data_IF_369834989775
#
_entry.id   IF_369834989775
#
_cell.length_a   1.000
_cell.length_b   1.000
_cell.length_c   1.000
_cell.angle_alpha   90.00
_cell.angle_beta   90.00
_cell.angle_gamma   90.00
#
_symmetry.space_group_name_H-M   'P 1'
#
loop_
_entity.id
_entity.type
_entity.pdbx_description
1 polymer ?
#
# COMPACT_ATOMS: atom_id res chain seq x y z
N UNK A 1 -37.38 -23.36 -34.41
CA UNK A 1 -38.33 -22.27 -33.63
C UNK A 1 -38.06 -22.77 -32.12
N UNK A 2 -37.28 -21.83 -31.21
CA UNK A 2 -36.98 -21.96 -30.09
C UNK A 2 -36.95 -23.20 -29.36
N UNK A 3 -34.79 -23.22 -28.71
CA UNK A 3 -34.26 -24.15 -27.63
C UNK A 3 -34.89 -22.94 -26.52
N UNK A 4 -35.14 -23.26 -25.50
CA UNK A 4 -35.69 -22.95 -24.40
C UNK A 4 -34.16 -22.53 -23.62
N UNK A 5 -33.45 -21.52 -23.58
CA UNK A 5 -32.83 -20.81 -22.56
C UNK A 5 -33.08 -20.81 -21.29
N UNK A 6 -32.67 -21.75 -20.40
CA UNK A 6 -32.61 -21.69 -18.93
C UNK A 6 -31.84 -20.29 -18.56
N UNK A 7 -32.55 -19.62 -17.47
CA UNK A 7 -31.34 -18.31 -17.44
C UNK A 7 -30.95 -18.41 -16.15
N UNK A 8 -29.74 -18.33 -16.53
CA UNK A 8 -28.52 -18.46 -15.71
C UNK A 8 -28.89 -16.89 -14.36
N UNK A 9 -29.35 -17.76 -13.53
CA UNK A 9 -29.70 -17.14 -11.88
C UNK A 9 -28.06 -16.87 -11.72
N UNK A 10 -27.76 -15.06 -11.85
CA UNK A 10 -26.24 -15.23 -11.04
C UNK A 10 -26.17 -14.80 -9.64
N UNK A 11 -26.18 -16.40 -9.30
CA UNK A 11 -26.51 -16.14 -7.58
C UNK A 11 -24.62 -15.85 -6.99
N UNK A 12 -24.43 -14.88 -6.56
CA UNK A 12 -22.72 -15.00 -5.74
C UNK A 12 -21.97 -14.67 -7.00
N UNK A 13 -21.33 -13.07 -6.75
CA UNK A 13 -20.17 -12.81 -6.68
C UNK A 13 -18.96 -13.66 -6.28
N UNK A 14 -18.27 -14.22 -6.85
CA UNK A 14 -17.47 -15.47 -5.72
C UNK A 14 -16.25 -14.00 -5.06
N UNK A 15 -16.25 -14.05 -3.69
CA UNK A 15 -15.22 -13.48 -3.43
C UNK A 15 -13.91 -13.03 -3.60
N UNK A 16 -13.55 -12.36 -3.31
CA UNK A 16 -12.28 -11.96 -4.09
C UNK A 16 -10.85 -12.59 -3.19
N UNK A 17 -9.99 -12.92 -4.26
CA UNK A 17 -8.97 -14.03 -3.22
C UNK A 17 -7.86 -13.02 -4.28
N UNK A 18 -7.00 -13.15 -3.05
CA UNK A 18 -5.70 -11.97 -3.21
C UNK A 18 -4.57 -13.19 -2.73
N UNK A 19 -3.62 -13.47 -3.20
CA UNK A 19 -2.40 -13.80 -2.78
C UNK A 19 -1.02 -12.76 -2.51
N UNK A 20 0.20 -13.18 -1.77
CA UNK A 20 0.86 -12.03 -1.30
C UNK A 20 2.23 -12.73 -1.91
N UNK A 21 3.42 -11.45 -1.96
CA UNK A 21 4.05 -11.82 -1.56
C UNK A 21 4.87 -11.72 -0.38
N UNK A 22 5.74 -12.57 0.02
CA UNK A 22 6.73 -12.79 1.17
C UNK A 22 8.25 -12.01 0.91
N UNK A 23 8.79 -11.35 2.22
CA UNK A 23 10.14 -10.66 1.98
C UNK A 23 10.73 -11.05 3.51
N UNK A 24 11.50 -12.05 3.19
CA UNK A 24 12.63 -12.64 4.14
C UNK A 24 13.50 -11.81 5.27
N UNK A 25 13.38 -10.52 5.28
CA UNK A 25 14.06 -10.00 6.21
C UNK A 25 15.75 -9.76 5.68
N UNK A 26 16.15 -10.61 4.78
CA UNK A 26 17.54 -10.49 4.57
C UNK A 26 18.11 -9.83 3.67
N UNK A 27 17.61 -10.24 2.07
CA UNK A 27 18.20 -9.04 0.83
C UNK A 27 16.57 -9.16 0.28
N UNK A 28 15.29 -9.55 0.30
CA UNK A 28 14.09 -9.35 -0.42
C UNK A 28 14.16 -7.83 -0.24
N UNK A 29 13.86 -7.05 -1.66
CA UNK A 29 13.12 -6.03 -1.98
C UNK A 29 12.77 -6.08 -3.40
N UNK A 30 11.73 -5.11 -3.83
CA UNK A 30 11.53 -4.58 -5.12
C UNK A 30 12.00 -2.92 -5.76
N UNK A 31 12.73 -2.47 -6.62
CA UNK A 31 13.39 -1.61 -6.54
C UNK A 31 12.86 -1.23 -8.30
N UNK A 32 12.12 0.36 -7.92
CA UNK A 32 12.19 0.76 -9.68
C UNK A 32 13.12 1.57 -10.38
N UNK A 33 14.29 1.83 -9.26
CA UNK A 33 15.31 1.95 -10.24
C UNK A 33 15.31 3.52 -11.11
N UNK A 34 14.15 4.05 -11.13
CA UNK A 34 13.71 5.44 -11.46
C UNK A 34 12.79 6.15 -10.63
N UNK A 35 12.06 7.55 -11.09
CA UNK A 35 11.26 8.01 -10.56
C UNK A 35 10.24 7.49 -11.33
N UNK A 36 8.97 7.55 -10.76
CA UNK A 36 7.58 6.87 -10.62
C UNK A 36 7.38 7.72 -12.13
N UNK A 37 6.97 6.83 -13.06
CA UNK A 37 6.30 7.70 -14.23
C UNK A 37 5.05 8.14 -14.00
N UNK A 38 5.14 9.81 -14.49
CA UNK A 38 3.66 9.97 -14.47
C UNK A 38 3.75 10.92 -13.09
N UNK A 39 4.56 10.10 -12.16
CA UNK A 39 4.23 10.86 -11.03
C UNK A 39 4.20 12.95 -10.49
N UNK A 40 3.07 13.89 -10.16
CA UNK A 40 3.53 14.74 -9.35
C UNK A 40 3.32 15.20 -8.23
N UNK A 41 4.11 16.10 -7.92
CA UNK A 41 4.04 16.89 -6.54
C UNK A 41 2.25 17.33 -6.12
N UNK A 42 1.97 16.70 -4.97
CA UNK A 42 0.93 17.09 -4.57
C UNK A 42 0.98 17.24 -2.96
N UNK A 43 -0.56 17.74 -2.94
CA UNK A 43 -0.97 18.00 -1.46
C UNK A 43 -2.04 16.47 -1.11
N UNK A 44 -2.23 15.66 -1.71
CA UNK A 44 -3.43 14.80 -1.72
C UNK A 44 -2.59 13.24 -1.89
N UNK A 45 -2.91 12.36 -1.19
CA UNK A 45 -2.51 11.05 -1.62
C UNK A 45 -3.27 9.65 -0.81
N UNK A 46 -3.78 8.60 -1.35
CA UNK A 46 -4.21 7.22 -0.84
C UNK A 46 -2.90 6.16 -0.73
N UNK A 47 -2.70 5.71 0.46
CA UNK A 47 -2.07 4.48 0.73
C UNK A 47 -3.21 3.76 1.23
N UNK A 48 -3.20 1.86 0.29
CA UNK A 48 -3.63 0.76 1.14
C UNK A 48 -2.73 -0.07 0.82
N UNK A 49 -2.65 -1.03 1.94
CA UNK A 49 -1.97 -2.52 1.81
C UNK A 49 -2.37 -3.36 2.97
N UNK A 50 -2.18 -4.89 2.32
CA UNK A 50 -2.34 -6.00 3.64
C UNK A 50 -1.18 -6.27 3.35
N UNK A 51 -0.64 -6.58 4.84
CA UNK A 51 0.63 -6.88 5.33
C UNK A 51 0.79 -7.81 7.08
N UNK A 52 1.64 -8.91 6.80
CA UNK A 52 1.88 -9.62 7.66
C UNK A 52 2.78 -9.23 8.36
N UNK A 53 3.37 -9.15 9.16
CA UNK A 53 4.57 -9.22 9.96
C UNK A 53 5.15 -10.41 10.46
N UNK A 54 5.68 -11.00 10.13
CA UNK A 54 6.78 -12.05 10.59
C UNK A 54 8.29 -11.91 11.60
N UNK A 55 8.72 -10.17 11.50
CA UNK A 55 9.79 -10.12 12.27
C UNK A 55 10.12 -8.88 12.45
N UNK A 56 11.46 -8.71 13.09
CA UNK A 56 12.30 -7.55 13.09
C UNK A 56 11.56 -6.47 14.15
N UNK A 57 10.63 -6.78 15.06
CA UNK A 57 10.22 -5.73 16.40
C UNK A 57 11.27 -5.03 16.63
N UNK A 58 11.38 -3.82 16.86
CA UNK A 58 12.06 -3.28 17.87
C UNK A 58 13.37 -2.44 16.19
N UNK A 59 13.05 -3.27 15.32
CA UNK A 59 13.55 -2.11 13.82
C UNK A 59 12.56 -1.33 12.48
N UNK A 60 13.32 -0.82 12.28
CA UNK A 60 12.57 -0.30 11.40
C UNK A 60 12.35 -1.32 9.82
N UNK A 61 10.60 -1.48 9.74
CA UNK A 61 10.64 -2.59 7.82
C UNK A 61 10.19 -1.29 7.28
N UNK A 62 10.67 -1.63 5.89
CA UNK A 62 10.17 -0.59 5.12
C UNK A 62 8.88 -1.17 4.56
N UNK A 63 7.87 -0.46 4.06
CA UNK A 63 6.50 -1.01 3.21
C UNK A 63 7.11 -0.31 1.96
N UNK A 64 6.86 0.90 1.61
CA UNK A 64 6.86 1.45 0.39
C UNK A 64 8.33 2.93 0.97
N UNK A 65 9.08 2.91 0.14
CA UNK A 65 10.35 4.19 0.43
C UNK A 65 10.72 4.74 -1.36
N UNK A 66 10.44 5.97 -0.69
CA UNK A 66 11.85 6.72 -2.25
C UNK A 66 13.19 6.65 -1.28
N UNK A 67 13.41 7.05 -2.55
CA UNK A 67 15.40 7.66 -2.06
C UNK A 67 15.31 8.24 -1.28
N UNK A 68 16.13 8.66 0.11
CA UNK A 68 16.25 9.30 1.19
C UNK A 68 17.65 10.34 0.41
N UNK A 69 17.31 11.77 0.08
CA UNK A 69 18.28 12.64 -0.06
C UNK A 69 17.94 13.75 0.91
N UNK A 70 17.55 15.17 0.25
CA UNK A 70 17.11 15.92 0.91
C UNK A 70 15.68 15.54 1.74
N UNK A 71 14.85 15.14 1.16
CA UNK A 71 13.32 14.66 1.37
C UNK A 71 13.21 13.37 0.78
N UNK A 72 12.21 12.72 1.26
CA UNK A 72 11.43 11.30 0.95
C UNK A 72 10.32 11.31 1.15
N UNK A 73 9.55 10.27 0.54
CA UNK A 73 7.81 9.60 0.97
C UNK A 73 8.44 8.31 2.08
N UNK A 74 7.68 8.25 2.88
CA UNK A 74 7.96 6.47 3.51
C UNK A 74 6.48 5.97 3.76
N UNK A 75 6.73 4.61 3.49
CA UNK A 75 5.61 4.08 4.57
C UNK A 75 6.03 2.93 5.27
N UNK A 76 6.36 3.02 6.19
CA UNK A 76 7.39 1.75 7.53
C UNK A 76 6.37 1.53 8.86
N UNK A 77 6.75 0.29 9.29
CA UNK A 77 6.94 0.24 10.44
C UNK A 77 8.07 0.98 11.37
N UNK A 78 8.00 2.10 12.17
CA UNK A 78 9.32 2.31 13.13
C UNK A 78 9.68 1.83 14.21
N UNK A 79 10.74 1.36 14.65
CA UNK A 79 11.63 1.00 15.71
C UNK A 79 10.89 0.92 17.15
N UNK A 80 10.13 2.09 17.03
CA UNK A 80 9.03 1.76 18.13
C UNK A 80 7.54 0.85 18.07
N UNK A 81 7.64 0.07 17.35
CA UNK A 81 6.21 -0.58 16.42
C UNK A 81 5.33 0.05 15.48
N UNK A 82 5.57 1.70 15.83
CA UNK A 82 4.19 2.10 15.54
C UNK A 82 4.08 2.48 13.21
N UNK A 83 3.63 1.94 12.94
CA UNK A 83 3.35 2.41 10.97
C UNK A 83 3.18 3.71 10.88
N UNK A 84 3.92 3.76 9.76
CA UNK A 84 4.03 5.60 9.94
C UNK A 84 4.33 5.82 8.45
N UNK A 85 3.33 6.77 7.74
CA UNK A 85 3.10 7.47 6.44
C UNK A 85 3.41 8.54 6.49
N UNK A 86 4.60 8.59 5.85
CA UNK A 86 5.87 10.36 5.94
C UNK A 86 5.67 10.74 4.70
N UNK A 87 5.63 12.21 4.28
CA UNK A 87 5.94 12.90 3.48
C UNK A 87 6.79 14.20 3.81
N UNK A 88 8.08 14.60 2.78
CA UNK A 88 8.57 16.01 2.85
C UNK A 88 8.01 16.61 1.75
N UNK A 89 8.75 18.01 1.63
CA UNK A 89 8.40 18.98 0.45
C UNK A 89 9.58 18.87 -0.15
N UNK A 90 9.68 19.45 -1.14
CA UNK A 90 11.05 19.44 -1.99
C UNK A 90 12.33 20.72 -1.17
N UNK A 91 11.81 20.78 -0.19
CA UNK A 91 13.15 21.59 0.75
C UNK A 91 13.44 20.46 1.57
N UNK A 92 13.24 19.48 2.00
CA UNK A 92 13.36 18.58 2.92
C UNK A 92 12.53 18.50 4.30
N UNK A 93 11.35 19.42 4.02
CA UNK A 93 10.78 19.65 5.29
C UNK A 93 9.41 18.31 5.65
N UNK A 94 9.69 17.97 6.82
CA UNK A 94 8.41 17.04 7.02
C UNK A 94 6.67 17.58 7.00
N UNK A 95 6.24 17.52 6.10
CA UNK A 95 4.69 18.18 5.99
C UNK A 95 3.85 16.95 6.26
N UNK A 96 4.09 15.37 6.14
CA UNK A 96 2.75 14.91 5.94
C UNK A 96 3.71 14.05 7.21
N UNK A 97 2.73 13.77 8.70
CA UNK A 97 3.06 12.44 9.17
C UNK A 97 2.03 11.85 9.60
N UNK A 98 1.20 10.82 9.23
CA UNK A 98 -0.17 9.75 9.78
C UNK A 98 0.97 8.83 10.91
N UNK A 99 1.19 8.39 11.80
CA UNK A 99 1.93 7.66 12.65
C UNK A 99 0.12 7.02 13.53
N UNK A 100 0.44 5.70 13.43
CA UNK A 100 -0.78 4.57 14.18
C UNK A 100 -0.97 4.88 15.96
N UNK A 101 -1.87 4.81 16.40
CA UNK A 101 -1.77 4.94 17.68
C UNK A 101 -1.52 3.98 18.51
N UNK A 102 -1.59 3.24 18.16
CA UNK A 102 -0.87 1.22 18.77
C UNK A 102 0.02 0.75 17.67
N UNK A 103 1.00 -0.18 18.96
CA UNK A 103 2.26 -0.52 17.90
C UNK A 103 1.64 -1.97 17.89
N UNK A 104 2.36 -2.30 16.66
CA UNK A 104 2.47 -3.63 15.78
C UNK A 104 3.22 -4.06 15.77
N UNK A 105 3.86 -5.30 16.65
CA UNK A 105 4.97 -6.35 16.50
C UNK A 105 4.47 -7.67 15.44
N UNK A 106 5.59 -8.18 15.32
CA UNK A 106 5.18 -9.66 14.77
C UNK A 106 4.08 -10.53 14.84
N UNK A 107 2.82 -11.18 14.13
CA UNK A 107 2.42 -11.85 14.21
C UNK A 107 1.65 -12.25 13.06
N UNK A 108 0.99 -13.87 13.30
CA UNK A 108 0.48 -14.40 11.94
C UNK A 108 -0.76 -13.74 11.69
N UNK A 109 -1.28 -12.43 12.02
CA UNK A 109 -2.46 -12.15 11.49
C UNK A 109 -2.31 -10.54 10.80
N UNK A 110 -2.77 -10.90 9.47
CA UNK A 110 -2.92 -9.88 8.39
C UNK A 110 -3.67 -8.55 8.99
N UNK A 111 -3.39 -7.36 8.55
CA UNK A 111 -3.59 -6.16 9.12
C UNK A 111 -3.44 -5.20 7.24
N UNK A 112 -4.65 -4.49 7.59
CA UNK A 112 -5.26 -3.46 6.16
C UNK A 112 -4.86 -2.60 6.40
N UNK A 113 -3.56 -1.93 6.04
CA UNK A 113 -3.15 -0.13 6.61
C UNK A 113 -3.93 0.53 5.26
N UNK A 114 -4.47 1.44 5.61
CA UNK A 114 -5.27 2.21 4.77
C UNK A 114 -5.13 3.63 5.38
N UNK A 115 -4.91 4.45 4.38
CA UNK A 115 -4.66 5.95 4.70
C UNK A 115 -4.96 6.61 3.25
N UNK A 116 -5.37 8.05 3.72
CA UNK A 116 -5.69 9.18 2.80
C UNK A 116 -5.33 10.11 3.29
N UNK A 117 -5.10 11.49 2.87
CA UNK A 117 -4.41 12.80 3.32
C UNK A 117 -4.90 13.79 2.27
N UNK A 118 -5.26 14.82 2.53
CA UNK A 118 -5.44 16.25 1.74
C UNK A 118 -5.00 17.37 3.02
N UNK A 119 -3.67 17.90 2.56
CA UNK A 119 -2.64 19.07 3.20
C UNK A 119 -3.54 20.29 3.69
N UNK A 120 -4.57 20.40 1.73
CA UNK A 120 -4.97 21.60 2.06
C UNK A 120 -5.99 21.95 2.49
N UNK A 121 -6.92 20.99 3.02
CA UNK A 121 -7.69 21.04 3.97
C UNK A 121 -7.61 20.34 5.49
N UNK A 122 -6.09 20.23 5.37
CA UNK A 122 -5.47 19.28 7.01
C UNK A 122 -6.41 18.39 7.26
N UNK A 123 -6.95 17.78 6.07
CA UNK A 123 -7.48 16.06 6.21
C UNK A 123 -6.59 15.02 6.36
N UNK A 124 -6.47 14.34 7.54
CA UNK A 124 -5.46 13.25 7.30
C UNK A 124 -6.11 11.41 7.93
N UNK A 125 -6.00 10.74 7.68
CA UNK A 125 -7.22 9.41 8.10
C UNK A 125 -5.91 8.06 7.79
N UNK A 126 -5.71 7.29 9.11
CA UNK A 126 -5.13 6.12 8.80
C UNK A 126 -6.00 5.06 9.51
N UNK A 127 -6.31 4.47 9.20
CA UNK A 127 -7.12 2.86 9.68
C UNK A 127 -6.16 1.64 9.64
N UNK A 128 -5.93 1.04 10.49
CA UNK A 128 -5.97 -0.54 10.74
C UNK A 128 -7.26 -1.50 10.48
N UNK A 129 -7.47 -2.24 9.67
CA UNK A 129 -8.40 -3.28 10.03
C UNK A 129 -9.75 -2.29 9.75
N UNK A 130 -10.31 -1.52 9.17
CA UNK A 130 -11.46 -0.36 8.85
C UNK A 130 -11.89 0.22 10.23
N UNK A 131 -10.80 0.34 10.81
CA UNK A 131 -10.96 1.06 12.54
C UNK A 131 -9.90 2.02 12.69
N UNK A 132 -10.33 3.05 13.30
CA UNK A 132 -8.97 4.38 13.28
C UNK A 132 -8.24 4.29 13.82
N UNK A 133 -6.72 4.20 13.34
CA UNK A 133 -5.91 4.43 14.39
C UNK A 133 -4.68 5.20 13.70
N UNK A 134 -5.16 6.28 14.53
CA UNK A 134 -4.54 7.19 14.32
C UNK A 134 -3.72 8.42 15.74
N UNK A 135 -2.86 8.89 15.27
CA UNK A 135 -2.57 9.71 16.55
C UNK A 135 -2.04 11.07 16.22
N UNK A 136 -1.60 12.14 16.67
CA UNK A 136 -1.42 13.87 16.42
C UNK A 136 -0.85 13.60 14.96
N UNK A 137 -1.32 14.56 14.27
CA UNK A 137 -1.11 13.84 12.69
C UNK A 137 0.28 15.38 12.41
N UNK A 138 1.10 14.93 11.22
CA UNK A 138 1.40 16.49 10.59
C UNK A 138 0.79 16.67 9.42
N UNK A 139 0.20 18.26 9.40
CA UNK A 139 -0.67 18.47 8.08
C UNK A 139 -0.34 19.77 7.91
N UNK A 140 0.87 20.07 7.00
CA UNK A 140 1.53 21.22 6.66
C UNK A 140 0.96 21.57 4.85
N UNK A 141 0.00 22.62 5.00
CA UNK A 141 -0.38 23.19 3.82
C UNK A 141 0.67 23.06 2.54
N UNK A 142 1.60 22.49 2.02
CA UNK A 142 2.42 22.28 1.47
C UNK A 142 2.24 21.11 -0.08
N UNK A 143 3.15 20.87 -0.77
CA UNK A 143 3.33 19.95 -1.72
C UNK A 143 3.82 18.93 -0.86
N UNK A 144 3.89 17.81 -1.25
CA UNK A 144 4.75 16.38 -1.06
C UNK A 144 5.24 16.67 -2.19
N UNK A 145 6.58 15.97 -1.84
CA UNK A 145 7.12 15.99 -3.12
C UNK A 145 7.55 14.36 -3.29
N UNK A 146 6.83 13.80 -4.69
CA UNK A 146 6.74 12.84 -5.22
C UNK A 146 8.16 12.49 -6.69
N UNK A 147 8.35 13.29 -6.93
CA UNK A 147 8.95 13.04 -8.26
C UNK A 147 10.43 12.68 -7.85
N UNK A 148 10.68 12.06 -6.75
CA UNK A 148 12.23 11.27 -6.43
C UNK A 148 12.41 10.37 -7.10
N UNK A 149 13.72 10.61 -7.20
CA UNK A 149 14.47 9.33 -8.04
C UNK A 149 14.71 8.39 -8.27
N UNK A 150 14.05 7.46 -7.36
CA UNK A 150 14.15 6.21 -7.13
C UNK A 150 13.19 5.44 -6.02
N UNK A 151 12.59 3.82 -6.06
CA UNK A 151 11.40 3.89 -5.41
C UNK A 151 11.63 2.73 -4.80
N UNK A 152 11.51 1.61 -3.53
CA UNK A 152 11.60 0.49 -2.81
C UNK A 152 10.61 0.06 -2.46
N UNK A 153 10.24 -1.22 -2.60
CA UNK A 153 9.28 -1.79 -1.63
C UNK A 153 9.63 -2.97 -0.98
N UNK A 154 9.65 -3.11 0.12
CA UNK A 154 10.27 -4.13 1.10
C UNK A 154 11.72 -3.97 1.60
N UNK A 155 12.23 -2.54 0.78
CA UNK A 155 13.26 -2.11 1.37
C UNK A 155 13.70 -0.61 1.51
N UNK A 156 14.13 0.26 1.62
CA UNK A 156 14.57 1.45 0.85
C UNK A 156 15.89 1.34 -0.25
N UNK A 157 15.21 2.22 -1.36
CA UNK A 157 16.83 2.08 -2.52
C UNK A 157 17.97 1.75 -1.83
N UNK A 158 18.44 1.31 -2.31
CA UNK A 158 19.88 0.81 -1.17
C UNK A 158 20.00 -0.59 -0.39
N UNK A 159 18.50 -1.16 -0.08
CA UNK A 159 18.28 -2.59 0.28
C UNK A 159 18.83 -2.51 1.93
N UNK A 160 18.81 -1.50 2.87
CA UNK A 160 18.22 -1.20 4.32
C UNK A 160 16.88 -1.19 4.75
N UNK A 161 16.77 -1.07 6.16
CA UNK A 161 15.14 -1.07 6.63
C UNK A 161 14.59 -2.42 5.95
N UNK A 162 14.95 -3.40 5.49
CA UNK A 162 14.07 -5.08 4.81
C UNK A 162 12.93 -4.93 5.66
N UNK A 163 11.92 -5.41 5.16
CA UNK A 163 10.33 -6.03 5.39
C UNK A 163 10.88 -7.36 6.05
N UNK A 164 10.31 -7.84 6.98
CA UNK A 164 10.17 -9.21 7.39
C UNK A 164 8.67 -9.13 7.31
N UNK A 165 8.24 -10.09 6.77
CA UNK A 165 6.82 -10.88 6.28
C UNK A 165 5.81 -10.32 5.13
N UNK A 166 5.02 -10.69 4.43
CA UNK A 166 4.05 -10.29 3.38
C UNK A 166 3.51 -9.09 3.23
N UNK A 167 3.50 -8.74 1.76
CA UNK A 167 2.80 -7.54 1.39
C UNK A 167 1.27 -8.39 0.48
N UNK A 168 0.44 -7.71 0.57
CA UNK A 168 -0.57 -7.49 -0.43
C UNK A 168 -1.47 -6.67 -1.11
N UNK A 169 -2.41 -6.39 -2.48
CA UNK A 169 -2.90 -5.74 -2.72
C UNK A 169 -2.07 -4.18 -1.96
N UNK A 170 -1.14 -3.43 -2.85
CA UNK A 170 -0.31 -2.52 -2.75
C UNK A 170 -0.90 -1.36 -3.44
N UNK A 171 -1.47 -0.57 -2.48
CA UNK A 171 -2.36 0.60 -3.61
C UNK A 171 -1.21 1.90 -3.28
N UNK A 172 -0.95 2.89 -3.90
CA UNK A 172 -0.63 4.26 -4.22
C UNK A 172 -0.42 5.26 -5.06
N UNK A 173 -1.54 6.18 -4.65
CA UNK A 173 -1.66 6.98 -5.81
C UNK A 173 -1.99 9.07 -4.83
N UNK A 174 -0.51 8.91 -5.50
CA UNK A 174 -0.19 10.62 -5.12
C UNK A 174 -1.26 11.22 -5.76
N UNK A 175 -1.64 12.84 -5.41
CA UNK A 175 -2.58 13.38 -5.97
C UNK A 175 -4.30 12.79 -6.27
N UNK A 176 -4.54 11.54 -5.31
CA UNK A 176 -5.66 11.36 -5.66
C UNK A 176 -6.08 11.39 -4.13
N UNK A 177 -7.65 11.81 -3.90
CA UNK A 177 -7.96 11.19 -2.66
C UNK A 177 -9.02 11.35 -2.14
N UNK A 178 -9.68 10.26 -1.12
CA UNK A 178 -10.64 9.92 -0.77
C UNK A 178 -10.84 10.43 0.82
N UNK A 179 -12.35 11.04 1.19
CA UNK A 179 -11.97 11.27 2.46
C UNK A 179 -12.56 9.54 3.33
N UNK A 180 -11.38 9.32 4.23
CA UNK A 180 -11.72 7.74 4.51
C UNK A 180 -12.33 7.76 5.95
N UNK A 181 -12.55 9.02 6.37
CA UNK A 181 -13.35 8.82 7.52
C UNK A 181 -15.50 8.63 7.10
N UNK A 182 -15.40 8.57 6.07
CA UNK A 182 -16.63 7.90 5.30
C UNK A 182 -16.63 6.65 5.16
N UNK A 183 -17.36 5.85 5.62
CA UNK A 183 -17.05 4.19 5.31
C UNK A 183 -17.51 3.78 4.49
N UNK A 184 -18.32 4.38 3.72
CA UNK A 184 -18.42 4.10 1.86
C UNK A 184 -16.86 3.90 1.08
N UNK A 185 -16.29 5.42 1.44
CA UNK A 185 -15.05 4.91 0.92
C UNK A 185 -13.75 4.17 1.25
N UNK A 186 -13.82 3.74 2.52
CA UNK A 186 -12.90 2.33 3.03
C UNK A 186 -13.56 1.06 2.36
N UNK A 187 -14.85 0.96 2.54
CA UNK A 187 -15.27 -0.04 1.33
C UNK A 187 -15.16 -0.66 0.40
N UNK A 188 -14.40 0.57 -0.57
CA UNK A 188 -13.78 0.51 -1.89
C UNK A 188 -12.53 -0.45 -1.46
N UNK A 189 -11.79 -0.48 -0.33
CA UNK A 189 -10.08 -1.32 0.10
C UNK A 189 -10.64 -2.53 0.33
N UNK A 190 -11.73 -2.30 1.11
CA UNK A 190 -11.97 -3.83 2.36
C UNK A 190 -13.71 -3.59 2.34
N UNK A 191 -13.69 -5.21 2.03
CA UNK A 191 -15.40 -5.46 2.71
C UNK A 191 -15.61 -5.61 4.04
N UNK A 192 -17.16 -5.49 4.37
CA UNK A 192 -17.48 -5.35 5.63
C UNK A 192 -17.49 -6.47 6.68
N UNK A 193 -16.82 -7.80 5.93
CA UNK A 193 -16.20 -9.09 6.57
C UNK A 193 -14.53 -8.99 6.72
N UNK A 194 -13.67 -7.54 6.75
CA UNK A 194 -12.35 -7.45 6.83
C UNK A 194 -11.80 -8.23 5.64
N UNK A 195 -12.19 -8.30 4.76
CA UNK A 195 -11.51 -8.92 3.78
C UNK A 195 -11.24 -8.11 2.85
N UNK A 196 -10.14 -7.92 1.85
CA UNK A 196 -9.62 -7.37 0.77
C UNK A 196 -10.80 -7.31 -0.33
N UNK A 197 -11.51 -6.09 -0.71
CA UNK A 197 -12.08 -5.69 -1.83
C UNK A 197 -11.49 -5.90 -3.08
N UNK A 198 -12.36 -6.35 -4.38
CA UNK A 198 -11.50 -5.63 -5.38
C UNK A 198 -11.48 -4.34 -6.27
N UNK A 199 -10.26 -4.66 -6.56
CA UNK A 199 -9.68 -2.78 -6.69
C UNK A 199 -9.39 -2.60 -8.28
N UNK A 200 -9.99 -3.72 -8.92
CA UNK A 200 -10.14 -3.60 -10.50
C UNK A 200 -8.76 -4.43 -11.01
N UNK A 201 -8.84 -4.50 -12.35
CA UNK A 201 -7.21 -5.06 -12.77
C UNK A 201 -6.05 -4.14 -12.92
N UNK A 202 -6.75 -2.82 -12.73
CA UNK A 202 -5.35 -1.94 -12.37
C UNK A 202 -5.31 -0.83 -11.30
N UNK A 203 -6.69 -1.55 -10.37
CA UNK A 203 -6.96 -0.57 -9.27
C UNK A 203 -7.76 0.50 -9.69
N UNK A 204 -7.74 0.76 -10.66
CA UNK A 204 -9.24 1.91 -11.18
C UNK A 204 -10.35 2.19 -10.49
N UNK A 205 -11.15 1.13 -9.38
CA UNK A 205 -12.35 0.76 -9.29
C UNK A 205 -12.31 1.95 -8.00
N UNK A 206 -11.38 1.91 -6.83
CA UNK A 206 -11.88 3.17 -5.96
C UNK A 206 -12.06 4.85 -6.28
N UNK A 207 -11.38 5.00 -7.43
CA UNK A 207 -11.32 6.53 -7.49
C UNK A 207 -11.51 6.90 -8.53
N UNK A 208 -12.18 5.77 -9.85
CA UNK A 208 -12.57 6.05 -11.00
C UNK A 208 -10.97 6.25 -11.91
N UNK A 209 -9.98 6.34 -11.50
CA UNK A 209 -8.48 6.59 -12.31
C UNK A 209 -7.46 5.29 -11.41
N UNK A 210 -7.09 4.72 -12.31
CA UNK A 210 -5.37 3.84 -11.94
C UNK A 210 -4.53 4.57 -10.97
N UNK A 211 -4.18 4.04 -9.64
CA UNK A 211 -2.90 4.79 -9.10
C UNK A 211 -1.99 4.50 -9.83
N UNK A 212 -0.95 5.54 -8.73
CA UNK A 212 0.77 5.20 -9.56
C UNK A 212 1.17 3.97 -9.46
N UNK A 213 1.06 3.42 -7.94
CA UNK A 213 1.21 1.74 -7.61
C UNK A 213 0.23 1.45 -7.46
N UNK A 214 -0.11 -0.09 -8.11
CA UNK A 214 -0.57 -1.63 -7.73
C UNK A 214 -0.17 -2.65 -7.66
N UNK A 215 0.63 -3.30 -7.21
CA UNK A 215 1.04 -4.37 -6.77
C UNK A 215 -0.07 -5.52 -6.21
N UNK A 216 0.10 -6.60 -6.64
CA UNK A 216 -1.03 -7.45 -6.42
C UNK A 216 -1.11 -9.24 -7.10
N UNK A 217 -1.12 -9.65 -6.76
CA UNK A 217 -1.22 -11.19 -7.30
C UNK A 217 -3.02 -11.58 -7.10
N UNK A 218 -3.34 -12.91 -8.48
CA UNK A 218 -4.61 -13.02 -8.52
C UNK A 218 -3.68 -14.07 -7.50
N UNK A 219 -5.00 -15.40 -7.46
CA UNK A 219 -5.40 -16.39 -6.70
C UNK A 219 -4.32 -17.24 -7.31
N UNK A 220 -3.12 -18.33 -7.18
CA UNK A 220 -2.30 -18.92 -7.73
C UNK A 220 -1.28 -18.38 -8.77
N UNK A 221 -1.31 -16.99 -8.93
CA UNK A 221 -0.55 -16.22 -9.56
C UNK A 221 1.13 -16.51 -9.09
N UNK A 222 1.78 -16.28 -9.89
CA UNK A 222 3.20 -16.33 -9.75
C UNK A 222 3.91 -15.38 -9.16
N UNK A 223 4.50 -15.16 -7.67
CA UNK A 223 5.26 -14.55 -6.99
C UNK A 223 5.88 -13.06 -7.69
N UNK A 224 6.72 -14.02 -8.59
CA UNK A 224 7.60 -12.71 -9.32
C UNK A 224 6.40 -11.42 -10.03
N UNK A 225 5.49 -12.01 -10.47
CA UNK A 225 4.23 -10.95 -11.15
C UNK A 225 3.65 -9.97 -9.99
N UNK A 226 4.45 -9.91 -8.68
CA UNK A 226 3.89 -9.04 -7.91
C UNK A 226 4.88 -7.61 -8.09
N UNK A 227 6.15 -7.64 -8.41
CA UNK A 227 6.63 -6.48 -9.54
C UNK A 227 6.27 -5.97 -10.44
N UNK A 228 5.66 -6.47 -10.72
CA UNK A 228 4.87 -5.99 -12.21
C UNK A 228 3.78 -5.02 -11.33
N UNK A 229 3.93 -3.75 -11.78
CA UNK A 229 3.44 -2.68 -11.33
C UNK A 229 1.82 -2.51 -12.11
N UNK A 230 0.80 -2.97 -11.88
CA UNK A 230 -0.49 -3.02 -12.46
C UNK A 230 -0.91 -1.36 -12.58
N UNK A 231 -0.48 -0.40 -11.76
CA UNK A 231 -0.69 0.78 -11.91
C UNK A 231 0.14 1.29 -12.90
N UNK A 232 0.15 2.36 -13.00
CA UNK A 232 0.68 3.48 -14.19
C UNK A 232 2.63 4.15 -13.65
N UNK A 233 3.05 3.87 -12.68
CA UNK A 233 4.43 4.10 -12.30
C UNK A 233 5.15 3.58 -12.71
N UNK A 234 4.93 2.35 -13.86
CA UNK A 234 6.25 1.60 -14.21
C UNK A 234 7.10 0.33 -13.43
N UNK A 235 7.34 -1.10 -14.15
CA UNK A 235 7.80 -1.96 -13.37
C UNK A 235 8.67 -2.03 -12.04
N UNK A 236 9.11 -2.68 -11.43
CA UNK A 236 9.78 -2.51 -10.21
C UNK A 236 10.83 -3.82 -10.68
N UNK A 237 11.88 -4.09 -10.48
CA UNK A 237 12.66 -5.44 -10.29
C UNK A 237 13.02 -5.65 -8.62
N UNK A 238 12.91 -7.20 -8.84
CA UNK A 238 12.96 -7.67 -7.38
C UNK A 238 14.49 -7.99 -7.36
N UNK A 239 15.34 -7.66 -6.12
CA UNK A 239 16.40 -7.81 -5.79
C UNK A 239 16.11 -9.21 -4.57
N UNK A 240 16.83 -10.51 -4.82
CA UNK A 240 16.69 -11.25 -3.67
C UNK A 240 15.86 -12.51 -4.44
N UNK A 241 14.92 -12.77 -4.12
CA UNK A 241 14.21 -14.14 -4.59
C UNK A 241 12.60 -13.81 -3.52
N UNK A 242 11.62 -13.64 -3.87
CA UNK A 242 10.46 -13.06 -3.34
C UNK A 242 9.98 -14.41 -3.54
N UNK A 243 9.01 -15.29 -2.01
CA UNK A 243 8.32 -16.50 -1.96
C UNK A 243 6.81 -16.13 -1.95
N UNK A 244 5.71 -16.85 -2.35
CA UNK A 244 4.50 -16.68 -1.72
C UNK A 244 3.86 -17.26 -0.47
N UNK A 245 3.46 -15.87 0.15
CA UNK A 245 2.87 -16.10 1.75
C UNK A 245 2.24 -17.32 1.85
N UNK A 246 2.71 -17.72 2.58
CA UNK A 246 2.30 -18.93 3.44
C UNK A 246 0.96 -19.17 3.67
N UNK A 247 0.16 -17.59 4.02
CA UNK A 247 -1.49 -17.68 4.07
C UNK A 247 -1.71 -16.02 3.29
N UNK A 248 -3.11 -15.67 3.26
CA UNK A 248 -3.72 -14.94 2.27
C UNK A 248 -4.00 -14.16 3.40
N UNK A 249 -4.35 -12.54 3.15
CA UNK A 249 -5.86 -12.19 3.81
C UNK A 249 -6.84 -12.45 3.32
N UNK A 250 -7.20 -13.54 2.51
CA UNK A 250 -8.33 -13.48 1.97
C UNK A 250 -8.81 -14.96 2.89
N UNK A 251 -8.10 -15.67 3.52
CA UNK A 251 -7.95 -16.99 4.51
C UNK A 251 -9.02 -16.90 5.63
#
# INVERSE_FOLDING_TARGET
MLIGGIPFLLTGQQPFVADAADFDGTNDYMLRGAGLTGAVDSKTGIFSAWVRLDGGDGASLTILRSTNAINAFLVLRRTDNFFAIGGDNAAGTEILLLKTSNAYTASSTWLHLLASWDLASAAGHLYINDASDISSPTLTNDTIDYTLANWGVGAVPGGTFLMNGCIAEMYFAPGQYLDFSVESNRRKFITAAGKPAYLGADGSIPTGTAPIMYHHLDNGEVVANFATNRGAGGNFAITGTLDAASTSPTD
#
